data_IF_295243580456
#
_entry.id   IF_295243580456
#
_cell.length_a   1.000
_cell.length_b   1.000
_cell.length_c   1.000
_cell.angle_alpha   90.00
_cell.angle_beta   90.00
_cell.angle_gamma   90.00
#
_symmetry.space_group_name_H-M   'P 1'
#
loop_
_entity.id
_entity.type
_entity.pdbx_description
1 polymer ?
#
# COMPACT_ATOMS: atom_id res chain seq x y z
N UNK A 1 9.77 -11.13 -13.53
CA UNK A 1 9.81 -10.60 -12.13
C UNK A 1 8.10 -9.89 -12.41
N UNK A 2 7.46 -10.16 -11.74
CA UNK A 2 6.16 -9.53 -11.94
C UNK A 2 5.99 -8.44 -11.60
N UNK A 3 5.20 -8.05 -12.81
CA UNK A 3 5.32 -6.18 -13.16
C UNK A 3 4.33 -5.27 -11.48
N UNK A 4 3.12 -6.50 -11.53
CA UNK A 4 2.16 -5.87 -10.22
C UNK A 4 2.79 -5.81 -9.06
N UNK A 5 4.50 -6.88 -8.34
CA UNK A 5 4.92 -6.51 -7.66
C UNK A 5 6.11 -5.41 -7.71
N UNK A 6 6.50 -5.23 -8.37
CA UNK A 6 7.26 -3.97 -8.95
C UNK A 6 6.67 -2.65 -8.62
N UNK A 7 5.44 -2.78 -9.29
CA UNK A 7 4.68 -1.44 -8.55
C UNK A 7 4.42 -1.62 -7.54
N UNK A 8 4.00 -2.28 -6.26
CA UNK A 8 3.88 -2.15 -5.17
C UNK A 8 5.21 -1.78 -4.60
N UNK A 9 6.12 -2.48 -4.98
CA UNK A 9 7.64 -2.13 -3.95
C UNK A 9 7.76 -0.80 -4.54
N UNK A 10 7.84 -0.22 -5.62
CA UNK A 10 8.14 1.19 -5.78
C UNK A 10 7.38 2.19 -5.59
N UNK A 11 6.28 1.85 -5.39
CA UNK A 11 4.99 3.06 -4.79
C UNK A 11 5.09 2.74 -3.17
N UNK A 12 5.21 1.69 -2.44
CA UNK A 12 5.83 1.95 -0.98
C UNK A 12 6.83 2.55 -0.85
N UNK A 13 7.79 2.48 -1.53
CA UNK A 13 9.42 3.32 -1.33
C UNK A 13 9.16 4.88 -1.43
N UNK A 14 8.05 4.88 -2.34
CA UNK A 14 8.02 6.47 -2.59
C UNK A 14 6.99 7.05 -1.73
N UNK A 15 6.14 6.78 -1.68
CA UNK A 15 5.19 6.95 -0.39
C UNK A 15 5.94 7.03 1.39
N UNK A 16 6.86 5.90 1.46
CA UNK A 16 7.80 5.90 2.42
C UNK A 16 8.78 7.10 2.64
N UNK A 17 9.37 7.38 1.56
CA UNK A 17 10.32 8.41 1.50
C UNK A 17 9.64 9.88 1.73
N UNK A 18 8.50 9.88 0.97
CA UNK A 18 7.69 11.16 1.01
C UNK A 18 6.86 11.50 2.46
N UNK A 19 6.01 10.35 3.19
CA UNK A 19 5.20 10.45 4.12
C UNK A 19 6.42 10.90 5.37
N UNK A 20 7.50 9.88 5.60
CA UNK A 20 8.63 9.76 6.75
C UNK A 20 9.01 10.75 6.42
N UNK A 21 9.32 11.82 6.01
CA UNK A 21 9.99 12.81 5.35
C UNK A 21 11.68 12.31 5.20
N UNK A 22 12.11 11.17 4.67
CA UNK A 22 13.03 10.56 5.20
C UNK A 22 14.55 11.35 4.47
N UNK A 23 14.28 12.58 3.46
CA UNK A 23 15.64 13.09 3.25
C UNK A 23 16.53 13.15 4.12
N UNK A 24 17.52 13.22 3.91
CA UNK A 24 18.19 12.69 2.71
C UNK A 24 18.95 11.06 2.29
N UNK A 25 17.86 10.17 3.22
CA UNK A 25 18.28 8.98 2.97
C UNK A 25 17.06 8.81 1.82
N UNK A 26 17.84 7.57 1.03
CA UNK A 26 17.00 6.96 0.32
C UNK A 26 16.88 5.99 0.15
N UNK A 27 15.97 5.25 -0.12
CA UNK A 27 16.05 3.20 -0.55
C UNK A 27 16.58 3.27 -1.33
N UNK A 28 17.38 2.19 -1.88
CA UNK A 28 18.17 1.02 -2.80
C UNK A 28 17.02 -0.05 -3.06
N UNK A 29 16.87 -0.06 -4.03
CA UNK A 29 16.17 -2.05 -4.47
C UNK A 29 17.22 -2.72 -3.57
N UNK A 30 16.85 -3.82 -3.32
CA UNK A 30 17.93 -5.24 -2.18
C UNK A 30 17.15 -5.78 -2.47
N UNK A 31 17.57 -7.43 -2.51
CA UNK A 31 16.95 -8.49 -2.35
C UNK A 31 15.90 -8.89 -1.18
N UNK A 32 16.66 -8.96 0.42
CA UNK A 32 15.85 -9.01 1.09
C UNK A 32 16.88 -8.26 2.25
N UNK A 33 15.96 -7.00 2.64
CA UNK A 33 15.06 -6.64 2.84
C UNK A 33 14.36 -5.85 1.04
N UNK A 34 13.35 -5.58 0.66
CA UNK A 34 12.74 -5.67 -0.62
C UNK A 34 13.85 -4.03 -0.68
N UNK A 35 14.00 -3.17 -0.04
CA UNK A 35 14.95 -1.85 -0.36
C UNK A 35 15.31 -1.79 1.39
N UNK A 36 16.90 -1.15 1.21
CA UNK A 36 17.46 -0.65 1.71
C UNK A 36 18.04 0.78 1.82
N UNK A 37 18.72 1.35 2.81
CA UNK A 37 18.81 2.79 2.76
C UNK A 37 20.82 2.47 2.60
N UNK A 38 21.58 3.40 1.97
CA UNK A 38 22.80 3.44 1.48
C UNK A 38 23.63 2.79 2.75
N UNK A 39 23.67 2.68 4.08
CA UNK A 39 24.17 2.48 5.10
C UNK A 39 23.76 1.40 6.02
N UNK A 40 22.81 0.88 5.65
CA UNK A 40 21.91 0.16 6.34
C UNK A 40 20.77 0.15 7.71
N UNK A 41 20.92 1.98 7.75
CA UNK A 41 19.97 2.37 8.49
C UNK A 41 18.38 2.20 8.40
N UNK A 42 17.96 2.13 7.42
CA UNK A 42 16.71 1.14 7.35
C UNK A 42 16.46 -0.02 6.35
N UNK A 43 16.15 -0.78 6.78
CA UNK A 43 15.38 -1.86 5.59
C UNK A 43 14.07 -2.27 5.64
N UNK A 44 13.42 -1.93 4.59
CA UNK A 44 11.89 -1.92 4.42
C UNK A 44 11.53 -3.15 3.61
N UNK A 45 11.07 -4.45 4.13
CA UNK A 45 10.36 -5.06 3.68
C UNK A 45 8.91 -4.65 2.96
N UNK A 46 8.15 -5.19 1.62
CA UNK A 46 6.86 -4.59 1.36
C UNK A 46 5.94 -5.92 0.71
N UNK A 47 4.65 -6.31 1.41
CA UNK A 47 3.74 -6.71 1.25
C UNK A 47 2.10 -6.50 0.88
N UNK A 48 1.43 -6.66 0.24
CA UNK A 48 0.33 -6.75 -0.32
C UNK A 48 -0.56 -7.34 0.86
N UNK A 49 -1.82 -6.85 1.50
CA UNK A 49 -3.02 -7.45 2.27
C UNK A 49 -3.58 -7.55 1.41
N UNK A 50 -4.09 -8.70 0.23
CA UNK A 50 -4.46 -9.04 -0.83
C UNK A 50 -5.62 -10.20 0.03
N UNK A 51 -6.65 -10.14 -0.22
CA UNK A 51 -7.61 -10.98 0.05
C UNK A 51 -7.96 -11.54 -1.82
N UNK A 52 -7.62 -12.82 -1.83
CA UNK A 52 -7.99 -13.42 -2.73
C UNK A 52 -9.70 -13.60 -3.90
N UNK A 53 -10.25 -14.02 -2.84
CA UNK A 53 -11.42 -13.95 -2.90
C UNK A 53 -12.74 -12.41 -3.01
N UNK A 54 -12.18 -11.82 -2.22
CA UNK A 54 -12.42 -10.25 -1.89
C UNK A 54 -12.34 -8.97 -3.57
N UNK A 55 -10.59 -9.11 -3.58
CA UNK A 55 -10.45 -8.72 -5.29
C UNK A 55 -11.40 -8.84 -5.98
N UNK A 56 -12.05 -9.87 -6.26
CA UNK A 56 -13.14 -10.18 -7.08
C UNK A 56 -14.96 -9.91 -7.31
N UNK A 57 -14.97 -9.46 -5.19
CA UNK A 57 -16.13 -9.73 -5.44
C UNK A 57 -16.12 -7.93 -5.15
N UNK A 58 -15.02 -7.34 -4.83
CA UNK A 58 -15.10 -6.17 -4.86
C UNK A 58 -14.68 -5.67 -6.25
N UNK A 59 -14.40 -6.10 -7.18
CA UNK A 59 -14.13 -5.87 -8.63
C UNK A 59 -15.62 -6.07 -9.32
N UNK A 60 -16.61 -7.06 -8.58
CA UNK A 60 -18.20 -7.65 -9.26
C UNK A 60 -18.97 -6.55 -8.75
N UNK A 61 -18.69 -6.12 -7.39
CA UNK A 61 -19.66 -4.97 -6.51
C UNK A 61 -19.16 -3.40 -7.40
N UNK A 62 -17.96 -3.43 -7.64
CA UNK A 62 -17.93 -1.88 -8.40
C UNK A 62 -18.60 -2.20 -9.99
N UNK A 63 -18.55 -3.57 -10.46
CA UNK A 63 -19.53 -3.99 -11.58
C UNK A 63 -20.83 -3.76 -11.66
N UNK A 64 -21.57 -4.09 -10.58
CA UNK A 64 -22.63 -4.04 -10.26
C UNK A 64 -23.56 -2.92 -9.74
N UNK A 65 -22.75 -2.09 -9.07
CA UNK A 65 -23.41 -0.70 -8.01
C UNK A 65 -22.66 0.50 -8.54
N UNK A 66 -21.24 0.48 -9.36
CA UNK A 66 -20.83 1.34 -9.94
C UNK A 66 -21.05 1.68 -11.48
N UNK A 67 -21.34 2.65 -11.69
CA UNK A 67 -21.17 3.48 -13.17
C UNK A 67 -19.82 3.59 -13.31
N UNK A 68 -18.75 3.05 -13.50
CA UNK A 68 -17.96 3.43 -14.10
C UNK A 68 -17.42 2.30 -14.50
N UNK A 69 -16.85 1.80 -15.70
CA UNK A 69 -16.00 0.93 -16.65
C UNK A 69 -15.83 -0.39 -16.05
N UNK A 70 -16.11 -1.54 -16.51
CA UNK A 70 -15.55 -3.04 -15.70
C UNK A 70 -13.87 -2.78 -16.37
N UNK A 71 -12.99 -3.58 -15.93
CA UNK A 71 -11.87 -3.79 -15.73
C UNK A 71 -11.25 -4.08 -17.23
N UNK A 72 -11.93 -4.92 -18.25
CA UNK A 72 -11.75 -4.97 -19.78
C UNK A 72 -11.42 -3.80 -20.57
N UNK A 73 -12.29 -3.22 -20.11
CA UNK A 73 -12.43 -1.63 -20.79
C UNK A 73 -11.65 -0.43 -20.34
N UNK A 74 -11.08 -1.02 -18.93
CA UNK A 74 -9.49 -0.48 -18.46
C UNK A 74 -8.51 -0.49 -19.29
N UNK A 75 -8.24 -2.10 -19.83
CA UNK A 75 -7.52 -2.23 -20.60
C UNK A 75 -7.41 -1.79 -22.45
N UNK A 76 -8.71 -1.60 -22.92
CA UNK A 76 -8.97 -0.93 -23.93
C UNK A 76 -8.96 0.62 -24.21
N UNK A 77 -9.20 1.34 -23.05
CA UNK A 77 -9.35 3.00 -22.94
C UNK A 77 -7.79 3.01 -22.57
N UNK A 78 -7.20 2.51 -21.63
CA UNK A 78 -5.66 2.98 -21.77
C UNK A 78 -5.22 2.51 -23.20
N UNK A 79 -5.20 1.79 -23.52
CA UNK A 79 -4.32 1.23 -25.62
C UNK A 79 -5.12 2.02 -26.16
N UNK A 80 -6.11 2.87 -26.15
CA UNK A 80 -6.96 3.85 -26.81
C UNK A 80 -6.75 4.97 -26.66
N UNK A 81 -7.32 5.67 -25.19
CA UNK A 81 -6.32 6.91 -25.06
C UNK A 81 -5.02 7.72 -25.34
N UNK A 82 -4.32 7.19 -26.51
CA UNK A 82 -2.92 7.70 -26.56
C UNK A 82 -3.28 9.26 -27.29
N UNK A 83 -4.72 9.85 -27.51
CA UNK A 83 -5.31 11.08 -27.30
C UNK A 83 -6.14 11.67 -26.98
N UNK A 84 -6.25 12.21 -25.50
CA UNK A 84 -7.69 13.07 -25.21
C UNK A 84 -7.24 13.46 -23.91
N UNK A 85 -7.06 14.98 -23.22
CA UNK A 85 -6.98 15.19 -22.16
C UNK A 85 -8.27 15.27 -21.82
N UNK A 86 -8.33 15.37 -20.53
CA UNK A 86 -9.77 16.31 -20.02
C UNK A 86 -10.85 15.46 -19.09
N UNK A 87 -10.51 13.73 -18.89
CA UNK A 87 -11.81 13.14 -18.54
C UNK A 87 -11.92 12.77 -17.14
N UNK A 88 -10.30 12.74 -16.37
CA UNK A 88 -10.46 12.45 -14.96
C UNK A 88 -10.68 13.85 -14.24
N UNK A 89 -10.95 14.64 -14.82
CA UNK A 89 -10.71 15.63 -13.84
C UNK A 89 -12.55 16.56 -13.58
N UNK A 90 -13.65 15.43 -13.84
CA UNK A 90 -14.79 15.98 -13.53
C UNK A 90 -15.82 14.96 -12.78
N UNK A 91 -15.39 14.56 -11.78
CA UNK A 91 -16.41 14.28 -11.18
C UNK A 91 -16.38 15.24 -9.63
N UNK A 92 -17.09 16.01 -9.39
CA UNK A 92 -17.88 16.78 -9.02
C UNK A 92 -18.44 17.96 -9.18
N UNK A 93 -19.45 17.71 -9.41
CA UNK A 93 -21.01 18.60 -9.20
C UNK A 93 -21.62 18.15 -8.16
N UNK A 94 -21.70 18.88 -7.31
CA UNK A 94 -22.14 18.95 -5.96
C UNK A 94 -23.78 18.16 -5.74
N UNK A 95 -23.49 17.28 -5.06
CA UNK A 95 -25.15 16.66 -4.85
C UNK A 95 -24.69 16.31 -2.97
N UNK A 96 -25.03 16.57 -2.30
CA UNK A 96 -25.50 16.96 -0.59
C UNK A 96 -26.08 15.11 -0.38
N UNK A 97 -25.10 14.67 0.15
CA UNK A 97 -25.55 13.29 1.01
C UNK A 97 -25.19 12.00 0.56
N UNK A 98 -24.00 11.63 0.67
CA UNK A 98 -23.70 10.32 -0.20
C UNK A 98 -22.89 9.69 0.44
N UNK A 99 -23.32 8.59 2.23
CA UNK A 99 -22.91 7.71 2.96
C UNK A 99 -21.16 7.55 1.94
N UNK A 100 -20.63 7.16 3.65
CA UNK A 100 -19.15 7.05 3.70
C UNK A 100 -19.66 4.96 3.21
N UNK A 101 -19.23 4.57 2.12
CA UNK A 101 -19.48 3.42 2.37
C UNK A 101 -18.76 2.58 2.64
N UNK A 102 -19.36 2.78 4.67
CA UNK A 102 -18.62 1.74 5.31
C UNK A 102 -18.87 0.14 5.39
N UNK A 103 -18.38 -0.56 5.16
CA UNK A 103 -17.89 -2.00 4.81
C UNK A 103 -18.34 -2.43 5.78
N UNK A 104 -19.40 -3.22 5.68
CA UNK A 104 -19.65 -4.65 6.27
C UNK A 104 -18.45 -5.25 7.64
N UNK A 105 -18.75 -5.36 9.02
CA UNK A 105 -18.17 -5.16 9.98
C UNK A 105 -17.66 -7.11 9.54
N UNK A 106 -17.67 -7.57 9.37
CA UNK A 106 -17.36 -9.26 8.84
C UNK A 106 -15.97 -8.73 7.75
N UNK A 107 -16.02 -7.98 6.87
CA UNK A 107 -15.39 -7.75 6.20
C UNK A 107 -14.15 -6.92 6.60
N UNK A 108 -14.60 -5.92 7.04
CA UNK A 108 -13.49 -5.22 7.95
C UNK A 108 -13.04 -6.03 8.90
N UNK A 109 -12.98 -7.07 9.41
CA UNK A 109 -12.68 -8.37 10.16
C UNK A 109 -11.59 -8.77 9.49
N UNK A 110 -12.14 -9.05 7.93
CA UNK A 110 -11.55 -10.11 7.07
C UNK A 110 -9.97 -9.05 7.06
N UNK A 111 -10.06 -8.12 6.42
CA UNK A 111 -8.58 -7.38 6.25
C UNK A 111 -7.90 -6.72 6.95
N UNK A 112 -8.34 -6.53 8.55
CA UNK A 112 -7.65 -6.35 9.69
C UNK A 112 -7.07 -8.04 10.24
N UNK A 113 -7.55 -9.13 9.79
CA UNK A 113 -6.92 -10.33 10.12
C UNK A 113 -5.86 -10.30 8.74
N UNK A 114 -5.70 -10.65 7.71
CA UNK A 114 -4.93 -10.10 6.72
C UNK A 114 -4.03 -9.39 6.86
N UNK A 115 -4.04 -7.77 7.77
CA UNK A 115 -3.15 -7.25 8.13
C UNK A 115 -2.60 -7.59 9.04
N UNK A 116 -2.56 -8.37 9.89
CA UNK A 116 -2.42 -9.24 11.55
C UNK A 116 -1.34 -10.23 11.03
N UNK A 117 -1.75 -10.96 9.70
CA UNK A 117 -1.85 -11.71 9.61
C UNK A 117 -0.40 -12.16 8.40
N UNK A 118 0.04 -10.90 7.77
CA UNK A 118 1.23 -10.08 7.10
C UNK A 118 2.39 -9.90 7.93
N UNK A 119 1.92 -9.11 8.69
CA UNK A 119 2.51 -8.89 9.84
C UNK A 119 3.61 -10.38 10.19
N UNK A 120 2.87 -10.78 11.19
CA UNK A 120 2.95 -12.55 11.33
C UNK A 120 4.15 -13.18 10.37
N UNK A 121 3.56 -13.43 9.18
CA UNK A 121 3.70 -14.12 8.27
C UNK A 121 5.82 -13.50 7.77
N UNK A 122 5.75 -12.39 7.50
CA UNK A 122 6.93 -11.41 7.27
C UNK A 122 7.78 -11.62 8.73
N UNK A 123 7.49 -11.66 9.93
CA UNK A 123 8.23 -11.79 10.85
C UNK A 123 8.76 -13.46 10.66
N UNK A 124 8.02 -14.40 10.63
CA UNK A 124 8.39 -16.14 10.41
C UNK A 124 9.81 -15.87 9.36
N UNK A 125 8.95 -15.58 7.91
CA UNK A 125 9.78 -15.54 6.77
C UNK A 125 11.77 -15.12 6.72
N UNK A 126 12.12 -15.07 8.13
CA UNK A 126 13.37 -14.32 8.17
C UNK A 126 14.38 -15.13 7.46
N UNK A 127 14.37 -15.99 6.73
CA UNK A 127 15.83 -16.74 6.36
C UNK A 127 16.20 -15.83 5.42
N UNK A 128 17.67 -15.50 5.64
CA UNK A 128 18.45 -14.62 4.76
C UNK A 128 17.87 -13.11 4.72
N UNK A 129 17.08 -12.67 6.07
CA UNK A 129 16.62 -11.33 5.96
C UNK A 129 17.98 -10.56 6.55
N UNK A 130 18.42 -9.35 5.95
CA UNK A 130 19.52 -8.48 6.38
C UNK A 130 18.95 -7.30 7.31
N UNK A 131 19.98 -7.50 8.90
CA UNK A 131 19.21 -6.22 9.75
C UNK A 131 19.83 -4.99 9.42
N UNK A 132 19.19 -4.19 9.82
CA UNK A 132 18.88 -3.00 10.03
C UNK A 132 18.69 -2.46 11.00
N UNK A 133 19.19 -1.15 11.04
CA UNK A 133 19.67 -0.24 12.11
C UNK A 133 18.02 -0.11 12.95
N UNK A 134 17.06 0.12 11.72
CA UNK A 134 15.81 -0.23 11.90
C UNK A 134 15.18 -1.00 11.08
N UNK A 135 14.36 -1.96 11.00
CA UNK A 135 13.55 -3.19 9.84
C UNK A 135 11.97 -2.07 9.96
N UNK A 136 11.37 -2.19 8.96
CA UNK A 136 10.66 -1.51 8.82
C UNK A 136 9.24 -2.51 7.58
N UNK A 137 8.06 -2.44 7.71
CA UNK A 137 7.32 -3.31 7.02
C UNK A 137 5.84 -2.69 6.88
N UNK A 138 6.20 -2.56 5.37
CA UNK A 138 4.94 -1.70 4.48
C UNK A 138 3.80 -2.72 3.96
N UNK A 139 2.92 -2.31 4.26
CA UNK A 139 1.60 -3.31 3.74
C UNK A 139 0.79 -2.33 3.10
N UNK A 140 0.72 -2.79 2.10
CA UNK A 140 -0.60 -2.11 0.79
C UNK A 140 -1.69 -2.61 1.29
N UNK A 141 -2.63 -2.30 1.28
CA UNK A 141 -3.90 -2.82 1.93
C UNK A 141 -4.62 -2.27 0.55
N UNK A 142 -5.85 -3.01 -0.02
CA UNK A 142 -6.29 -2.78 -0.86
C UNK A 142 -7.50 -2.19 -0.71
N UNK A 143 -8.01 -2.13 0.34
CA UNK A 143 -9.02 -1.38 0.81
C UNK A 143 -9.50 -0.22 1.51
N UNK A 144 -10.09 0.81 0.96
CA UNK A 144 -10.59 2.48 1.71
C UNK A 144 -11.03 1.98 3.03
N UNK A 145 -12.10 1.10 3.65
CA UNK A 145 -12.98 1.18 4.13
C UNK A 145 -12.57 1.07 5.27
N UNK A 146 -11.32 0.98 6.13
CA UNK A 146 -10.63 0.70 7.47
C UNK A 146 -10.40 2.07 8.12
N UNK A 147 -10.86 1.85 9.48
CA UNK A 147 -10.88 3.15 9.74
C UNK A 147 -10.12 3.70 11.08
N UNK A 148 -9.36 4.41 11.61
CA UNK A 148 -8.19 4.64 12.65
C UNK A 148 -8.54 3.87 13.46
N UNK A 149 -9.88 3.60 14.30
CA UNK A 149 -10.00 2.75 15.09
C UNK A 149 -9.72 1.00 15.07
N UNK A 150 -9.64 0.85 13.53
CA UNK A 150 -9.73 -0.50 13.19
C UNK A 150 -8.28 -0.89 13.22
N UNK A 151 -7.14 0.64 12.77
CA UNK A 151 -6.27 0.41 13.17
C UNK A 151 -5.39 0.64 14.63
N UNK A 152 -5.84 1.09 15.31
CA UNK A 152 -5.80 1.04 17.03
C UNK A 152 -5.71 -0.29 16.88
N UNK A 153 -6.95 -1.36 16.52
CA UNK A 153 -6.68 -2.82 17.25
C UNK A 153 -5.39 -3.43 16.62
N UNK A 154 -5.57 -2.88 15.24
CA UNK A 154 -3.69 -3.35 14.95
C UNK A 154 -2.52 -3.54 15.50
N UNK A 155 -2.44 -1.95 15.84
CA UNK A 155 -1.66 -1.46 16.81
C UNK A 155 -1.71 -2.02 17.84
N UNK A 156 -2.60 -2.41 19.28
CA UNK A 156 -3.00 -2.70 19.96
C UNK A 156 -2.14 -4.66 19.92
N UNK A 157 -2.53 -4.98 18.82
CA UNK A 157 -1.70 -6.62 18.46
C UNK A 157 -0.30 -6.26 18.22
N UNK A 158 0.05 -5.55 17.59
CA UNK A 158 1.85 -5.05 17.26
C UNK A 158 2.64 -4.98 18.10
N UNK A 159 2.03 -3.90 19.43
CA UNK A 159 2.33 -3.92 20.61
C UNK A 159 2.54 -5.15 21.51
N UNK A 160 1.93 -6.06 21.35
CA UNK A 160 1.54 -7.15 22.28
C UNK A 160 2.15 -8.44 22.03
N UNK A 161 2.90 -8.30 21.04
CA UNK A 161 4.30 -9.40 20.31
C UNK A 161 5.10 -8.73 20.81
N UNK A 162 5.35 -7.61 21.64
CA UNK A 162 6.96 -6.90 22.15
C UNK A 162 7.76 -8.32 22.43
N UNK A 163 9.24 -8.14 21.41
CA UNK A 163 10.40 -9.01 21.67
C UNK A 163 10.16 -10.39 20.48
N UNK A 164 9.10 -10.27 19.84
CA UNK A 164 9.16 -11.52 18.65
C UNK A 164 8.79 -11.27 17.41
N UNK A 165 8.23 -9.92 17.49
CA UNK A 165 8.20 -9.00 15.89
C UNK A 165 9.52 -8.50 15.57
N UNK A 166 10.63 -8.94 14.52
CA UNK A 166 11.35 -8.18 13.87
C UNK A 166 11.44 -6.55 13.51
N UNK A 167 9.96 -6.19 13.28
CA UNK A 167 10.03 -4.75 12.70
C UNK A 167 10.16 -3.67 13.87
N UNK A 168 10.43 -2.76 13.93
CA UNK A 168 10.49 -1.53 14.54
C UNK A 168 9.75 -0.76 14.40
N UNK A 169 9.26 -0.73 12.69
CA UNK A 169 7.87 0.18 12.38
C UNK A 169 7.32 -0.97 11.38
N UNK A 170 5.74 -0.44 11.58
CA UNK A 170 5.16 -0.65 10.31
C UNK A 170 4.16 0.46 9.89
N UNK A 171 4.35 0.05 8.73
CA UNK A 171 3.59 1.46 7.42
C UNK A 171 2.62 0.35 6.53
N UNK A 172 1.08 0.90 7.17
CA UNK A 172 -0.43 0.11 6.47
C UNK A 172 -0.67 1.67 5.69
N UNK A 173 -0.58 1.59 4.51
CA UNK A 173 -1.90 2.34 3.70
C UNK A 173 -3.27 1.55 3.75
N UNK A 174 -3.75 2.31 3.61
CA UNK A 174 -5.62 2.36 3.49
C UNK A 174 -6.05 3.88 2.75
N UNK A 175 -6.58 3.60 1.93
CA UNK A 175 -6.89 4.42 1.00
C UNK A 175 -6.09 5.41 0.99
N UNK A 176 -6.56 7.06 1.24
CA UNK A 176 -5.55 8.35 0.91
C UNK A 176 -4.55 8.50 2.62
N UNK A 177 -4.63 7.43 3.43
CA UNK A 177 -3.93 7.66 4.53
C UNK A 177 -2.82 6.25 4.51
N UNK A 178 -1.97 6.91 5.35
CA UNK A 178 -0.86 6.25 5.71
C UNK A 178 -0.46 6.06 7.22
N UNK A 179 -1.53 5.05 7.64
CA UNK A 179 -0.85 4.44 9.27
C UNK A 179 0.39 4.09 9.68
N UNK A 180 0.90 4.61 10.72
CA UNK A 180 2.18 4.49 11.18
C UNK A 180 2.67 4.25 12.79
N UNK A 181 2.45 2.16 12.99
CA UNK A 181 2.39 1.81 13.74
C UNK A 181 4.09 1.51 14.25
N UNK A 182 4.14 1.86 15.36
CA UNK A 182 5.72 2.01 16.50
C UNK A 182 5.65 1.38 17.75
N UNK A 183 6.17 0.73 18.54
CA UNK A 183 6.03 -0.44 19.57
C UNK A 183 5.50 1.45 20.58
N UNK A 184 4.91 0.59 21.58
CA UNK A 184 4.59 1.82 22.79
C UNK A 184 4.32 3.32 22.49
N UNK A 185 4.07 3.53 21.36
CA UNK A 185 3.45 4.59 20.52
C UNK A 185 2.49 4.95 20.55
N UNK A 186 1.47 5.93 20.46
CA UNK A 186 -0.01 6.38 19.85
C UNK A 186 0.43 6.16 18.01
N UNK A 187 -0.89 5.50 17.87
CA UNK A 187 -0.93 5.12 16.54
C UNK A 187 -0.51 6.78 15.87
N UNK A 188 -0.08 6.78 14.75
CA UNK A 188 0.13 8.16 13.98
C UNK A 188 -0.22 7.72 12.57
N UNK A 189 -0.92 8.81 11.79
CA UNK A 189 -1.69 9.15 10.85
C UNK A 189 -1.42 10.01 9.81
N UNK A 190 -0.74 9.79 8.51
CA UNK A 190 -0.37 11.04 7.70
C UNK A 190 -0.83 10.93 6.29
N UNK A 191 -2.22 11.58 6.64
CA UNK A 191 -3.53 12.08 5.57
C UNK A 191 -2.29 12.44 4.13
N UNK A 192 -2.38 11.53 2.83
CA UNK A 192 -1.79 12.10 1.55
C UNK A 192 -3.21 12.51 0.65
N UNK A 193 -2.66 13.78 0.20
CA UNK A 193 -3.86 14.51 -0.95
C UNK A 193 -3.63 13.31 -2.00
N UNK A 194 -5.17 13.16 -3.13
CA UNK A 194 -5.21 12.58 -4.03
C UNK A 194 -4.04 12.70 -5.06
N UNK A 195 -3.63 14.10 -5.18
CA UNK A 195 -2.79 14.56 -6.32
C UNK A 195 -1.87 13.77 -6.10
N UNK A 196 -1.21 14.21 -4.54
CA UNK A 196 0.32 13.58 -4.49
C UNK A 196 0.02 12.21 -4.64
N UNK A 197 -0.76 11.54 -4.04
CA UNK A 197 -0.98 9.85 -4.35
C UNK A 197 -1.02 9.43 -5.91
N UNK A 198 -1.61 10.19 -6.77
CA UNK A 198 -1.74 9.68 -8.24
C UNK A 198 -0.38 9.99 -8.85
N UNK A 199 0.53 11.24 -8.44
CA UNK A 199 1.92 11.83 -8.78
C UNK A 199 2.88 10.40 -8.32
N UNK A 200 2.49 9.70 -7.20
CA UNK A 200 3.19 8.50 -6.99
C UNK A 200 3.02 7.33 -7.81
N UNK A 201 1.44 7.26 -8.12
CA UNK A 201 0.88 5.83 -8.98
C UNK A 201 1.82 6.28 -9.96
N UNK A 202 1.92 7.15 -10.77
CA UNK A 202 2.28 7.32 -12.18
C UNK A 202 4.00 7.06 -12.17
N UNK A 203 4.48 7.53 -11.42
CA UNK A 203 6.16 7.29 -10.84
C UNK A 203 6.42 5.78 -10.40
N UNK A 204 5.56 5.42 -10.05
CA UNK A 204 5.63 3.84 -9.30
C UNK A 204 5.66 2.78 -10.81
N UNK A 205 4.84 3.56 -11.47
CA UNK A 205 4.23 2.86 -12.77
C UNK A 205 5.21 2.89 -13.70
N UNK A 206 6.27 3.67 -13.84
CA UNK A 206 7.26 4.34 -14.62
C UNK A 206 8.38 3.57 -14.33
N UNK A 207 8.96 3.76 -13.24
CA UNK A 207 9.71 2.58 -12.32
C UNK A 207 9.70 1.46 -12.66
N UNK A 208 8.64 0.27 -12.41
CA UNK A 208 8.11 -1.00 -12.82
C UNK A 208 8.14 -0.74 -14.20
N UNK A 209 8.14 -0.36 -15.15
CA UNK A 209 8.10 -0.95 -16.71
C UNK A 209 9.33 -0.57 -16.99
N UNK A 210 10.25 0.72 -16.63
CA UNK A 210 11.51 0.09 -16.63
C UNK A 210 12.42 -0.93 -16.62
N UNK A 211 12.22 -1.13 -15.25
CA UNK A 211 13.16 -2.32 -14.48
C UNK A 211 12.63 -3.51 -15.67
N UNK A 212 11.93 -4.17 -16.06
CA UNK A 212 11.48 -5.17 -16.64
C UNK A 212 11.99 -4.92 -17.79
N UNK A 213 12.11 -3.68 -18.44
CA UNK A 213 12.83 -3.35 -20.02
C UNK A 213 14.33 -3.85 -19.51
N UNK A 214 15.03 -3.45 -19.21
CA UNK A 214 16.21 -3.16 -18.64
C UNK A 214 17.11 -4.83 -18.39
N UNK A 215 15.89 -5.77 -17.64
CA UNK A 215 16.03 -7.47 -17.55
C UNK A 215 15.90 -8.16 -18.67
N UNK A 216 15.34 -7.68 -19.74
CA UNK A 216 15.46 -8.45 -21.21
C UNK A 216 16.39 -7.97 -22.26
N UNK A 217 16.95 -6.79 -21.93
CA UNK A 217 18.22 -6.83 -22.75
C UNK A 217 19.68 -7.59 -22.57
#
# INVERSE_FOLDING_TARGET
MDPSKLYVEYYAKIHAERAMKLWPLRFFKNERPDFITKRGEIGMEVTRAAIEEWAQQEADMNRHFGDEMPGNAIEQDILADCDCDDTIANGAEDDEGESLFELPHDVKEMHIGRIIERIEDKTKALNGYQLCRENWLYIFSETTGLERDDMIRVQKFFDKQAGKLLFDKVLVKVGCELYVLVRGEPLSEISLSSRALLGMHHRARWLSLRNINNHNV
#
